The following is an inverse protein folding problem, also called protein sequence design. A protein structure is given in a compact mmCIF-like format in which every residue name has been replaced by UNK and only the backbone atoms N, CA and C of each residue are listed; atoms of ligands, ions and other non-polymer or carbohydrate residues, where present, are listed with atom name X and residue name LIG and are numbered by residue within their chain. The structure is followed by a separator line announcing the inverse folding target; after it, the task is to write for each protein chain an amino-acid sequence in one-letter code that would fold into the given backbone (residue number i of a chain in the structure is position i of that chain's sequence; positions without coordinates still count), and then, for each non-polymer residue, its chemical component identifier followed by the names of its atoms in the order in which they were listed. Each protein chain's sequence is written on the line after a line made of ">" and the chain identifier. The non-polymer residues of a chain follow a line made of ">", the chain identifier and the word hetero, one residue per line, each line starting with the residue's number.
data_IF_281811671925
#
_entry.id   IF_281811671925
#
_cell.length_a   1.000
_cell.length_b   1.000
_cell.length_c   1.000
_cell.angle_alpha   90.00
_cell.angle_beta   90.00
_cell.angle_gamma   90.00
#
_symmetry.space_group_name_H-M   'P 1'
#
loop_
_entity.id
_entity.type
_entity.pdbx_description
1 polymer ?
#
# COMPACT_ATOMS: atom_id res chain seq x y z
N UNK A 1 -53.76 2.78 23.24
CA UNK A 1 -52.81 2.28 22.41
C UNK A 1 -51.72 3.02 22.59
N UNK A 2 -50.62 3.26 23.19
CA UNK A 2 -49.29 4.46 22.50
C UNK A 2 -48.09 3.88 22.13
N UNK A 3 -47.37 3.72 20.95
CA UNK A 3 -46.36 2.76 21.10
C UNK A 3 -44.74 4.69 21.40
N UNK A 4 -44.29 4.15 21.97
CA UNK A 4 -43.35 5.26 21.86
C UNK A 4 -42.54 4.73 20.90
N UNK A 5 -41.70 5.86 20.53
CA UNK A 5 -41.30 5.91 19.58
C UNK A 5 -39.54 5.92 20.44
N UNK A 6 -38.88 4.90 19.60
CA UNK A 6 -37.65 4.82 20.45
C UNK A 6 -36.37 5.27 19.68
N UNK A 7 -36.33 6.49 19.49
CA UNK A 7 -35.14 7.54 19.44
C UNK A 7 -33.90 7.02 19.42
N UNK A 8 -33.14 6.33 18.84
CA UNK A 8 -31.50 5.79 19.12
C UNK A 8 -30.78 7.04 18.26
N UNK A 9 -30.87 7.77 18.26
CA UNK A 9 -29.92 8.84 18.23
C UNK A 9 -28.74 9.12 19.19
N UNK A 10 -27.63 7.84 18.55
CA UNK A 10 -26.76 7.69 18.79
C UNK A 10 -25.50 9.19 18.64
N UNK A 11 -25.41 9.87 19.29
CA UNK A 11 -24.52 10.97 18.89
C UNK A 11 -23.02 10.55 19.05
N UNK A 12 -22.47 9.70 18.21
CA UNK A 12 -20.86 9.04 18.15
C UNK A 12 -20.41 10.18 18.51
N UNK A 13 -19.45 10.36 19.35
CA UNK A 13 -18.71 10.91 19.05
C UNK A 13 -17.31 10.41 17.68
N UNK A 14 -17.14 11.00 17.31
CA UNK A 14 -16.49 10.18 16.60
C UNK A 14 -15.27 10.20 17.08
N UNK A 15 -14.45 8.52 17.16
CA UNK A 15 -13.90 8.00 17.63
C UNK A 15 -12.41 8.70 17.43
N UNK A 16 -11.67 9.43 17.77
CA UNK A 16 -10.73 10.19 17.53
C UNK A 16 -9.33 8.94 17.39
N UNK A 17 -8.53 9.34 16.38
CA UNK A 17 -7.32 8.77 16.43
C UNK A 17 -6.46 7.95 17.78
N UNK A 18 -6.40 9.18 18.23
CA UNK A 18 -5.85 8.51 20.09
C UNK A 18 -6.82 7.71 20.82
N UNK A 19 -8.28 7.76 20.83
CA UNK A 19 -9.15 7.07 21.48
C UNK A 19 -8.67 5.28 20.74
N UNK A 20 -8.51 5.42 19.74
CA UNK A 20 -8.27 3.38 18.84
C UNK A 20 -6.92 3.36 19.43
N UNK A 21 -6.03 3.97 19.19
CA UNK A 21 -4.48 3.90 19.92
C UNK A 21 -4.85 3.51 21.36
N UNK A 22 -5.01 4.58 22.41
CA UNK A 22 -5.50 3.76 23.81
C UNK A 22 -6.36 2.45 23.93
N UNK A 23 -7.23 2.25 23.15
CA UNK A 23 -8.42 0.71 23.26
C UNK A 23 -7.77 -0.25 23.06
N UNK A 24 -6.67 0.09 21.79
CA UNK A 24 -5.50 -0.89 21.61
C UNK A 24 -4.49 -1.09 22.36
N UNK A 25 -3.83 -0.79 22.54
CA UNK A 25 -3.07 -0.26 23.73
C UNK A 25 -3.67 -1.18 24.89
N UNK A 26 -4.64 -0.87 25.51
CA UNK A 26 -5.10 -1.25 26.46
C UNK A 26 -5.72 -3.08 26.41
N UNK A 27 -6.22 -3.75 24.92
CA UNK A 27 -6.04 -4.65 24.88
C UNK A 27 -4.74 -5.86 24.68
N UNK A 28 -3.49 -5.05 23.69
CA UNK A 28 -2.60 -5.79 23.42
C UNK A 28 -1.43 -5.69 24.38
N UNK A 29 -1.62 -4.81 25.55
CA UNK A 29 -0.56 -4.85 26.43
C UNK A 29 -0.38 -5.99 26.84
N UNK A 30 -1.31 -6.47 27.42
CA UNK A 30 -0.90 -8.13 28.58
C UNK A 30 0.21 -9.29 27.50
N UNK A 31 -0.30 -9.24 26.32
CA UNK A 31 0.42 -10.32 25.48
C UNK A 31 1.98 -10.05 25.46
N UNK A 32 2.72 -9.37 25.36
CA UNK A 32 3.94 -9.66 25.14
C UNK A 32 4.32 -9.02 26.65
N UNK A 33 3.72 -9.14 27.64
CA UNK A 33 4.40 -8.97 29.26
C UNK A 33 3.81 -10.83 29.29
N UNK A 34 3.29 -11.17 29.26
CA UNK A 34 2.88 -12.90 29.08
C UNK A 34 4.02 -13.77 28.69
N UNK A 35 4.30 -13.41 27.63
CA UNK A 35 4.94 -14.15 26.47
C UNK A 35 6.42 -13.70 27.15
N UNK A 36 7.33 -12.79 27.57
CA UNK A 36 8.52 -12.24 28.31
C UNK A 36 8.22 -12.82 29.24
N UNK A 37 7.87 -12.73 30.12
CA UNK A 37 7.52 -13.56 31.36
C UNK A 37 7.79 -15.12 30.95
N UNK A 38 6.61 -15.80 30.19
CA UNK A 38 7.28 -17.37 30.06
C UNK A 38 8.26 -17.53 29.15
N UNK A 39 8.92 -17.13 28.65
CA UNK A 39 9.98 -17.18 27.57
C UNK A 39 11.52 -16.92 28.70
N UNK A 40 11.89 -15.58 29.13
CA UNK A 40 12.41 -15.02 29.77
C UNK A 40 12.90 -13.79 28.81
N UNK A 41 12.78 -13.44 28.11
CA UNK A 41 12.87 -12.13 26.61
C UNK A 41 12.15 -11.24 27.15
N UNK A 42 12.64 -10.10 26.31
CA UNK A 42 12.33 -8.71 26.34
C UNK A 42 11.66 -8.31 24.68
N UNK A 43 10.68 -8.93 24.41
CA UNK A 43 10.07 -8.59 22.93
C UNK A 43 9.38 -7.60 22.97
N UNK A 44 9.46 -6.11 22.65
CA UNK A 44 8.66 -5.57 22.10
C UNK A 44 7.20 -5.07 21.18
N UNK A 45 5.98 -5.31 21.46
CA UNK A 45 5.19 -5.85 20.17
C UNK A 45 4.86 -4.24 19.46
N UNK A 46 5.50 -4.59 18.29
CA UNK A 46 5.04 -2.73 18.06
C UNK A 46 3.31 -2.65 16.56
N UNK A 47 2.80 -2.16 17.14
CA UNK A 47 1.62 -2.05 15.63
C UNK A 47 2.48 -1.77 14.80
N UNK A 48 2.52 -2.15 13.40
CA UNK A 48 3.20 -1.38 12.11
C UNK A 48 1.83 -0.78 11.93
N UNK A 49 2.53 0.50 11.54
CA UNK A 49 1.33 2.06 10.99
C UNK A 49 1.08 1.21 9.90
N UNK A 50 -0.17 1.50 9.32
CA UNK A 50 -0.77 1.20 8.02
C UNK A 50 0.15 1.77 7.33
N UNK A 51 0.99 1.36 6.53
CA UNK A 51 1.78 1.69 5.33
C UNK A 51 0.99 2.41 4.44
N UNK A 52 1.21 3.61 4.62
CA UNK A 52 0.80 4.24 3.46
C UNK A 52 1.20 4.01 2.04
N UNK A 53 0.23 3.45 1.10
CA UNK A 53 0.32 2.45 0.14
C UNK A 53 0.96 3.93 -0.98
N UNK A 54 2.31 4.08 -1.03
CA UNK A 54 3.35 5.03 -1.59
C UNK A 54 4.34 5.39 -0.49
N UNK A 55 4.79 5.16 0.04
CA UNK A 55 6.19 5.79 0.74
C UNK A 55 6.50 5.96 -0.33
N UNK A 56 6.59 7.18 -0.13
CA UNK A 56 7.57 8.55 -1.21
C UNK A 56 8.26 7.34 -2.01
N UNK A 57 7.96 7.22 -3.75
CA UNK A 57 8.90 6.87 -4.51
C UNK A 57 10.56 7.89 -4.62
N UNK A 58 11.70 7.30 -4.55
CA UNK A 58 12.24 8.19 -4.57
C UNK A 58 12.82 9.22 -5.88
N UNK A 59 12.97 10.78 -5.94
CA UNK A 59 12.73 11.20 -7.19
C UNK A 59 12.89 10.75 -8.78
N UNK A 60 13.96 9.93 -8.31
CA UNK A 60 14.71 9.15 -9.83
C UNK A 60 13.63 8.27 -10.20
N UNK A 61 12.70 7.22 -9.33
CA UNK A 61 11.82 6.60 -9.87
C UNK A 61 10.87 7.05 -10.04
N UNK A 62 9.84 8.07 -9.50
CA UNK A 62 9.05 8.93 -9.95
C UNK A 62 8.98 9.55 -11.14
N UNK A 63 10.08 10.03 -11.54
CA UNK A 63 10.88 10.75 -13.05
C UNK A 63 10.47 9.40 -13.72
N UNK A 64 11.11 8.53 -13.11
CA UNK A 64 11.50 6.99 -14.42
C UNK A 64 9.69 6.44 -14.90
N UNK A 65 8.71 6.18 -13.80
CA UNK A 65 6.89 6.42 -14.10
C UNK A 65 6.75 6.94 -14.71
N UNK A 66 6.84 8.83 -14.02
CA UNK A 66 6.22 9.45 -15.04
C UNK A 66 6.69 10.03 -16.66
N UNK A 67 7.95 9.79 -16.68
CA UNK A 67 8.35 9.62 -18.14
C UNK A 67 7.53 8.52 -18.89
N UNK A 68 7.80 7.13 -18.48
CA UNK A 68 7.03 5.78 -18.79
C UNK A 68 5.31 6.48 -18.76
N UNK A 69 4.86 7.29 -18.11
CA UNK A 69 3.19 7.40 -17.95
C UNK A 69 2.77 8.02 -18.90
N UNK A 70 3.52 9.29 -19.05
CA UNK A 70 2.46 10.70 -19.67
C UNK A 70 3.40 10.09 -21.00
N UNK A 71 3.98 8.99 -21.24
CA UNK A 71 4.33 9.06 -23.28
C UNK A 71 4.06 7.52 -23.18
N UNK A 72 2.96 6.84 -22.69
CA UNK A 72 2.65 5.65 -22.76
C UNK A 72 1.38 5.73 -23.41
N UNK A 73 1.43 5.11 -24.97
CA UNK A 73 -0.42 4.94 -24.77
C UNK A 73 -1.44 4.18 -24.15
N UNK A 74 -2.13 4.70 -23.47
CA UNK A 74 -2.76 3.74 -22.09
C UNK A 74 -3.63 3.51 -22.41
N UNK A 75 -4.29 2.77 -24.06
CA UNK A 75 -5.33 2.12 -24.60
C UNK A 75 -4.16 1.02 -25.26
N UNK A 76 -3.17 1.10 -25.81
CA UNK A 76 -2.18 0.24 -26.36
C UNK A 76 -0.56 0.30 -25.84
N UNK A 77 -0.07 -0.04 -25.23
CA UNK A 77 1.35 0.11 -25.39
C UNK A 77 2.52 -0.28 -26.44
N UNK A 78 2.85 0.46 -27.45
CA UNK A 78 3.87 0.57 -28.61
C UNK A 78 4.88 -0.27 -27.69
N UNK A 79 6.08 -0.53 -28.98
CA UNK A 79 7.21 -0.84 -29.06
C UNK A 79 7.68 0.11 -27.65
N UNK A 80 8.07 0.97 -28.08
CA UNK A 80 8.96 2.11 -27.16
C UNK A 80 8.07 2.36 -25.97
N UNK A 81 7.34 2.10 -25.65
CA UNK A 81 6.06 2.27 -24.60
C UNK A 81 6.90 0.97 -23.81
N UNK A 82 6.96 0.32 -24.19
CA UNK A 82 7.61 -1.14 -23.50
C UNK A 82 8.98 -1.24 -22.83
N UNK A 83 10.00 -0.66 -23.95
CA UNK A 83 10.93 0.05 -23.71
C UNK A 83 11.39 0.84 -22.27
N UNK A 84 10.23 1.51 -22.72
CA UNK A 84 9.97 2.52 -21.57
C UNK A 84 9.97 1.84 -19.95
N UNK A 85 9.03 1.08 -20.23
CA UNK A 85 8.86 0.53 -18.70
C UNK A 85 9.66 -0.78 -18.61
N UNK A 86 10.13 -1.52 -19.25
CA UNK A 86 11.42 -2.31 -19.29
C UNK A 86 12.51 -1.65 -18.61
N UNK A 87 12.78 -0.54 -19.01
CA UNK A 87 14.08 0.99 -18.48
C UNK A 87 13.84 1.13 -17.01
N UNK A 88 12.06 1.56 -16.45
CA UNK A 88 11.70 1.75 -15.36
C UNK A 88 11.87 0.29 -14.16
N UNK A 89 11.86 -0.77 -14.55
CA UNK A 89 12.23 -1.99 -13.93
C UNK A 89 13.59 -1.97 -13.53
N UNK A 90 14.52 -2.04 -14.70
CA UNK A 90 15.56 -2.10 -14.42
C UNK A 90 16.50 -1.28 -13.53
N UNK A 91 16.28 0.10 -13.93
CA UNK A 91 16.76 1.09 -13.35
C UNK A 91 16.32 1.41 -11.75
N UNK A 92 15.14 0.89 -11.48
CA UNK A 92 14.36 1.11 -10.13
C UNK A 92 15.34 0.04 -9.58
N UNK A 93 15.83 1.02 -8.24
CA UNK A 93 16.71 0.16 -6.93
C UNK A 93 15.85 -0.31 -5.83
N UNK A 94 14.47 -0.45 -5.76
CA UNK A 94 13.89 -1.06 -4.79
C UNK A 94 12.48 -1.41 -5.63
N UNK A 95 12.39 -2.68 -5.31
CA UNK A 95 11.03 -3.52 -5.46
C UNK A 95 10.05 -2.72 -4.84
N UNK A 96 8.62 -2.08 -5.83
CA UNK A 96 7.98 -1.80 -5.82
C UNK A 96 6.76 -2.70 -5.52
N UNK A 97 5.85 -2.85 -3.97
CA UNK A 97 4.71 -3.69 -3.91
C UNK A 97 3.89 -3.54 -5.27
N UNK A 98 3.28 -4.28 -5.76
CA UNK A 98 2.65 -4.59 -7.09
C UNK A 98 1.38 -3.51 -6.83
N UNK A 99 0.39 -3.27 -5.42
CA UNK A 99 -0.63 -2.38 -5.40
C UNK A 99 0.23 -0.95 -5.42
N UNK A 100 1.49 -0.84 -4.94
CA UNK A 100 1.73 0.59 -5.26
C UNK A 100 2.12 0.87 -6.48
N UNK A 101 2.57 -0.16 -7.66
CA UNK A 101 2.86 0.23 -9.06
C UNK A 101 1.19 0.63 -9.39
N UNK A 102 0.44 -0.72 -9.17
CA UNK A 102 -1.06 -0.48 -9.59
C UNK A 102 -1.52 1.03 -9.13
N UNK A 103 -1.48 1.33 -7.99
CA UNK A 103 -2.56 3.13 -7.86
C UNK A 103 -1.58 3.91 -9.02
N UNK A 104 0.13 4.17 -8.87
CA UNK A 104 0.18 4.86 -9.81
C UNK A 104 0.54 4.98 -11.05
N UNK A 105 -0.30 3.86 -11.61
CA UNK A 105 -0.42 3.43 -12.90
C UNK A 105 -2.00 4.68 -13.26
N UNK A 106 -2.77 4.16 -12.13
CA UNK A 106 -4.36 4.22 -12.12
C UNK A 106 -4.05 6.58 -11.66
N UNK A 107 -3.33 6.65 -10.85
CA UNK A 107 -3.04 8.02 -10.46
C UNK A 107 -2.46 8.82 -12.32
N UNK A 108 -1.88 7.78 -12.62
CA UNK A 108 -1.67 8.31 -14.45
C UNK A 108 -2.37 7.84 -15.42
N UNK A 109 -3.54 8.17 -15.32
CA UNK A 109 -4.57 7.46 -16.19
C UNK A 109 -5.36 6.17 -16.87
N UNK A 110 -4.27 4.85 -16.39
CA UNK A 110 -4.19 3.81 -17.01
C UNK A 110 -6.26 2.88 -16.33
N UNK A 111 -6.72 2.62 -17.43
CA UNK A 111 -7.57 1.69 -16.64
C UNK A 111 -7.36 1.04 -15.53
N UNK A 112 -8.20 0.37 -14.84
CA UNK A 112 -7.92 -0.18 -13.69
C UNK A 112 -7.29 -1.83 -14.25
N UNK A 113 -8.20 -2.69 -14.87
CA UNK A 113 -7.68 -3.69 -15.53
C UNK A 113 -6.12 -3.62 -16.09
N UNK A 114 -5.89 -2.69 -16.75
CA UNK A 114 -4.59 -2.51 -17.17
C UNK A 114 -3.51 -2.28 -16.00
N UNK A 115 -4.02 -1.05 -15.60
CA UNK A 115 -2.66 -1.24 -14.09
C UNK A 115 -2.61 -2.38 -13.72
N UNK A 116 -3.61 -3.29 -13.14
CA UNK A 116 -3.20 -4.36 -13.04
C UNK A 116 -2.51 -5.68 -13.53
N UNK A 117 -2.80 -5.69 -14.84
CA UNK A 117 -1.89 -6.50 -15.92
C UNK A 117 -0.35 -5.49 -15.90
N UNK A 118 -0.32 -4.49 -15.82
CA UNK A 118 0.75 -3.78 -16.09
C UNK A 118 1.56 -4.13 -14.48
N UNK A 119 1.02 -3.90 -13.26
CA UNK A 119 1.15 -4.33 -12.09
C UNK A 119 2.19 -6.02 -11.99
N UNK A 120 1.26 -6.46 -12.49
CA UNK A 120 1.65 -8.25 -12.39
C UNK A 120 2.88 -8.45 -13.07
N UNK A 121 2.89 -7.52 -14.27
CA UNK A 121 3.93 -7.68 -14.96
C UNK A 121 5.39 -6.85 -14.31
N UNK A 122 5.10 -6.16 -13.99
CA UNK A 122 6.11 -5.24 -12.77
C UNK A 122 6.93 -6.62 -12.24
N UNK A 123 5.85 -7.12 -11.47
CA UNK A 123 6.31 -8.17 -10.61
C UNK A 123 7.26 -9.42 -11.17
N UNK A 124 6.74 -9.64 -12.23
CA UNK A 124 7.14 -10.95 -12.87
C UNK A 124 8.79 -10.58 -13.08
N UNK A 125 8.70 -9.54 -14.09
CA UNK A 125 10.30 -8.73 -14.71
C UNK A 125 10.63 -8.29 -13.43
N UNK A 126 10.33 -8.35 -12.36
CA UNK A 126 11.40 -7.94 -11.19
C UNK A 126 11.71 -9.61 -10.70
N UNK A 127 10.87 -10.55 -10.37
CA UNK A 127 11.30 -11.18 -9.55
C UNK A 127 12.53 -12.05 -11.14
N UNK A 128 12.62 -11.91 -12.15
CA UNK A 128 13.33 -12.21 -13.37
C UNK A 128 14.72 -11.26 -12.84
N UNK A 129 14.33 -10.41 -12.53
CA UNK A 129 16.12 -9.24 -12.83
C UNK A 129 16.41 -10.08 -11.55
N UNK A 130 16.26 -10.46 -10.37
CA UNK A 130 16.64 -10.32 -9.03
C UNK A 130 17.48 -12.06 -9.26
N UNK A 131 16.76 -12.91 -10.06
CA UNK A 131 17.17 -14.17 -10.56
C UNK A 131 18.61 -14.36 -11.28
N UNK A 132 19.25 -12.99 -12.13
CA UNK A 132 20.00 -12.71 -12.83
C UNK A 132 21.07 -12.25 -11.94
#
# INVERSE_FOLDING_TARGET
>A
MKKPASTWRLAGKKATAAGHIRAARALFAPLPSAYNKANGQRCRMRIARARKPGGRLSKRMQTLMDRFAFLANQRSLQPLDWDRFCRFVKESRRELPMEAVRVLLIEHGFSGDRADNLAQLYENLWAYQRLR
#
